data_IF_439406989110
#
_entry.id   IF_439406989110
#
_cell.length_a   1.000
_cell.length_b   1.000
_cell.length_c   1.000
_cell.angle_alpha   90.00
_cell.angle_beta   90.00
_cell.angle_gamma   90.00
#
_symmetry.space_group_name_H-M   'P 1'
#
loop_
_entity.id
_entity.type
_entity.pdbx_description
1 polymer ?
#
# COMPACT_ATOMS: atom_id res chain seq x y z
N UNK A 1 -33.12 28.27 -26.29
CA UNK A 1 -31.54 28.84 -25.90
C UNK A 1 -30.40 28.56 -25.08
N UNK A 2 -31.38 28.96 -23.60
CA UNK A 2 -31.37 28.26 -22.43
C UNK A 2 -30.83 26.66 -22.18
N UNK A 3 -31.58 25.79 -22.41
CA UNK A 3 -31.39 24.44 -22.88
C UNK A 3 -29.91 24.24 -23.53
N UNK A 4 -30.55 24.30 -24.54
CA UNK A 4 -28.55 24.17 -25.32
C UNK A 4 -27.81 24.74 -25.33
N UNK A 5 -27.41 25.79 -23.94
CA UNK A 5 -26.21 25.98 -23.71
C UNK A 5 -25.86 25.22 -22.06
N UNK A 6 -26.75 24.89 -21.33
CA UNK A 6 -26.76 23.66 -20.58
C UNK A 6 -26.48 22.47 -21.02
N UNK A 7 -26.91 21.95 -21.87
CA UNK A 7 -26.57 20.71 -22.73
C UNK A 7 -25.01 20.92 -22.90
N UNK A 8 -24.44 22.00 -23.62
CA UNK A 8 -23.35 22.51 -24.23
C UNK A 8 -22.37 22.24 -23.24
N UNK A 9 -22.69 22.91 -21.76
CA UNK A 9 -21.80 22.93 -20.74
C UNK A 9 -21.69 21.52 -20.17
N UNK A 10 -22.61 20.81 -19.94
CA UNK A 10 -22.67 19.69 -19.31
C UNK A 10 -21.55 18.73 -20.62
N UNK A 11 -21.13 18.66 -21.44
CA UNK A 11 -20.35 18.31 -22.11
C UNK A 11 -19.08 18.60 -22.35
N UNK A 12 -19.26 19.57 -22.62
CA UNK A 12 -17.76 20.45 -21.95
C UNK A 12 -17.18 19.87 -20.89
N UNK A 13 -17.56 19.46 -19.59
CA UNK A 13 -16.52 19.41 -18.32
C UNK A 13 -15.67 18.27 -18.51
N UNK A 14 -14.41 18.46 -18.06
CA UNK A 14 -13.09 17.75 -18.33
C UNK A 14 -13.54 16.51 -17.73
N UNK A 15 -12.94 15.76 -18.29
CA UNK A 15 -12.65 14.02 -17.90
C UNK A 15 -11.37 14.05 -17.00
N UNK A 16 -11.43 12.87 -16.41
CA UNK A 16 -10.68 12.56 -14.96
C UNK A 16 -9.12 12.01 -15.86
N UNK A 17 -9.19 11.68 -16.73
CA UNK A 17 -7.83 11.87 -17.98
C UNK A 17 -7.25 13.21 -18.11
N UNK A 18 -7.92 13.98 -18.48
CA UNK A 18 -7.55 14.91 -18.73
C UNK A 18 -7.07 15.92 -18.02
N UNK A 19 -7.63 15.79 -16.52
CA UNK A 19 -7.27 15.97 -15.22
C UNK A 19 -5.85 15.79 -14.92
N UNK A 20 -5.68 14.57 -15.14
CA UNK A 20 -4.35 13.89 -14.61
C UNK A 20 -3.09 14.30 -15.64
N UNK A 21 -3.81 14.61 -17.20
CA UNK A 21 -3.01 15.19 -17.74
C UNK A 21 -2.07 16.74 -16.93
N UNK A 22 -3.25 17.50 -17.12
CA UNK A 22 -2.95 18.89 -16.82
C UNK A 22 -2.31 18.81 -15.29
N UNK A 23 -2.25 18.23 -14.73
CA UNK A 23 -2.05 17.68 -13.42
C UNK A 23 -0.73 17.66 -13.37
N UNK A 24 -0.38 16.72 -14.38
CA UNK A 24 1.25 16.72 -14.95
C UNK A 24 2.32 17.39 -15.06
N UNK A 25 1.43 18.35 -16.03
CA UNK A 25 2.09 19.77 -16.99
C UNK A 25 2.29 20.52 -15.72
N UNK A 26 1.26 20.92 -14.99
CA UNK A 26 1.22 21.86 -13.69
C UNK A 26 2.39 21.28 -12.99
N UNK A 27 2.76 20.24 -12.55
CA UNK A 27 3.26 19.60 -11.41
C UNK A 27 5.05 20.17 -12.05
N UNK A 28 5.07 19.98 -13.16
CA UNK A 28 6.65 20.22 -14.05
C UNK A 28 7.08 21.49 -13.73
N UNK A 29 6.03 22.26 -14.32
CA UNK A 29 5.90 23.62 -14.83
C UNK A 29 6.24 24.42 -13.61
N UNK A 30 5.71 24.24 -12.01
CA UNK A 30 6.17 24.79 -10.79
C UNK A 30 7.08 23.92 -9.88
N UNK A 31 8.13 23.20 -10.95
CA UNK A 31 8.94 22.68 -9.81
C UNK A 31 9.81 23.25 -9.32
N UNK A 32 9.97 24.78 -8.98
CA UNK A 32 10.84 25.52 -8.09
C UNK A 32 10.19 25.22 -6.71
N UNK A 33 9.18 24.83 -6.16
CA UNK A 33 9.05 24.17 -5.23
C UNK A 33 8.08 22.83 -5.31
N UNK A 34 8.17 22.30 -4.11
CA UNK A 34 7.61 21.18 -3.63
C UNK A 34 7.20 19.74 -4.11
N UNK A 35 7.45 19.59 -5.57
CA UNK A 35 7.42 17.90 -5.88
C UNK A 35 8.71 18.28 -7.20
N UNK A 36 9.61 17.03 -6.50
CA UNK A 36 10.97 17.29 -7.35
C UNK A 36 10.60 16.66 -8.53
N UNK A 37 10.94 16.85 -9.68
CA UNK A 37 10.78 16.28 -11.35
C UNK A 37 10.90 14.79 -11.06
N UNK A 38 11.75 14.28 -10.19
CA UNK A 38 11.91 12.98 -10.37
C UNK A 38 11.29 12.21 -9.85
N UNK A 39 9.88 12.06 -9.05
CA UNK A 39 8.79 11.48 -8.34
C UNK A 39 7.85 11.65 -9.58
N UNK A 40 7.50 12.87 -10.21
CA UNK A 40 5.80 13.05 -11.07
C UNK A 40 6.47 12.03 -11.87
N UNK A 41 8.02 11.90 -12.32
CA UNK A 41 8.08 11.43 -13.85
C UNK A 41 8.68 9.36 -13.51
N UNK A 42 8.26 9.13 -11.83
CA UNK A 42 8.42 7.86 -11.69
C UNK A 42 6.99 7.01 -11.08
N UNK A 43 6.08 8.39 -11.14
CA UNK A 43 4.80 7.83 -10.65
C UNK A 43 3.64 8.19 -12.31
N UNK A 44 3.30 6.58 -12.58
CA UNK A 44 2.63 6.65 -14.01
C UNK A 44 0.98 7.11 -13.51
N UNK A 45 0.79 7.41 -15.09
CA UNK A 45 -0.69 7.51 -15.25
C UNK A 45 -1.27 7.08 -14.11
N UNK A 46 -1.59 5.44 -13.61
CA UNK A 46 -2.26 4.74 -13.01
C UNK A 46 -2.36 4.88 -11.69
N UNK A 47 -1.16 5.64 -10.91
CA UNK A 47 -1.12 6.40 -9.73
C UNK A 47 -1.97 7.80 -9.14
N UNK A 48 -1.48 8.17 -10.43
CA UNK A 48 -2.36 9.70 -10.28
C UNK A 48 -4.01 9.16 -10.54
N UNK A 49 -4.15 8.47 -11.33
CA UNK A 49 -5.60 7.85 -11.64
C UNK A 49 -6.04 7.58 -10.55
N UNK A 50 -5.47 6.28 -9.32
CA UNK A 50 -6.10 5.88 -8.38
C UNK A 50 -6.43 6.95 -7.18
N UNK A 51 -5.39 7.82 -7.16
CA UNK A 51 -5.68 8.93 -6.18
C UNK A 51 -6.26 10.01 -6.03
N UNK A 52 -7.20 10.15 -7.21
CA UNK A 52 -7.59 10.86 -8.04
C UNK A 52 -9.23 10.81 -7.61
N UNK A 53 -9.92 10.96 -6.99
CA UNK A 53 -11.66 11.50 -7.01
C UNK A 53 -11.92 12.53 -8.32
N UNK A 54 -13.20 12.32 -8.66
CA UNK A 54 -14.09 13.01 -9.26
C UNK A 54 -15.47 12.95 -9.22
N UNK A 55 -16.06 14.38 -8.72
CA UNK A 55 -17.47 14.23 -8.18
C UNK A 55 -17.85 15.57 -9.52
N UNK A 56 -18.71 14.67 -10.44
CA UNK A 56 -19.33 15.19 -11.76
C UNK A 56 -20.80 16.26 -10.80
N UNK A 57 -20.72 17.73 -11.27
CA UNK A 57 -22.06 18.25 -10.70
C UNK A 57 -22.42 18.61 -11.96
N UNK A 58 -23.61 19.22 -12.03
CA UNK A 58 -24.04 19.86 -13.37
C UNK A 58 -23.71 20.54 -14.65
N UNK A 59 -22.49 21.49 -13.77
CA UNK A 59 -22.06 22.06 -14.46
C UNK A 59 -20.71 22.15 -14.68
N UNK A 60 -20.20 21.20 -13.48
CA UNK A 60 -18.54 21.18 -13.42
C UNK A 60 -18.12 20.27 -12.70
N UNK A 61 -16.79 19.76 -12.96
CA UNK A 61 -16.54 18.74 -12.17
C UNK A 61 -15.39 18.69 -10.76
N UNK A 62 -15.66 18.17 -9.96
CA UNK A 62 -14.64 18.65 -8.92
C UNK A 62 -13.72 17.29 -8.66
N UNK A 63 -12.30 17.22 -9.13
CA UNK A 63 -11.25 16.57 -8.97
C UNK A 63 -10.45 16.76 -7.42
N UNK A 64 -10.29 15.84 -6.87
CA UNK A 64 -9.47 15.51 -5.87
C UNK A 64 -8.66 14.87 -5.88
N UNK A 65 -7.33 15.21 -5.24
CA UNK A 65 -6.06 14.13 -5.39
C UNK A 65 -5.27 13.89 -4.04
N UNK A 66 -5.50 12.80 -3.71
CA UNK A 66 -4.65 12.55 -2.17
C UNK A 66 -3.53 11.84 -2.61
N UNK A 67 -2.22 12.89 -2.82
CA UNK A 67 -0.84 12.85 -2.34
C UNK A 67 -0.04 11.92 -1.37
N UNK A 68 -1.33 11.48 -0.13
CA UNK A 68 -0.57 10.97 1.27
C UNK A 68 -0.02 11.99 1.80
N UNK A 69 0.19 13.88 2.02
CA UNK A 69 0.16 14.75 2.42
C UNK A 69 -1.28 14.78 3.19
N UNK A 70 -0.91 15.60 4.29
CA UNK A 70 -1.67 15.96 5.19
C UNK A 70 -3.21 17.37 4.22
N UNK A 71 -2.67 17.95 3.06
CA UNK A 71 -3.58 18.44 1.70
C UNK A 71 -3.91 17.91 0.77
N UNK A 72 -5.28 17.84 1.02
CA UNK A 72 -6.10 17.37 -0.19
C UNK A 72 -5.77 18.39 -1.36
N UNK A 73 -5.39 17.82 -2.53
CA UNK A 73 -5.29 19.33 -3.68
C UNK A 73 -7.07 19.14 -4.25
N UNK A 74 -7.43 20.31 -4.61
CA UNK A 74 -8.95 20.60 -4.72
C UNK A 74 -8.61 21.22 -6.32
N UNK A 75 -9.44 20.80 -7.20
CA UNK A 75 -9.11 21.26 -8.73
C UNK A 75 -10.53 21.21 -9.34
N UNK A 76 -11.27 22.18 -9.35
CA UNK A 76 -12.73 22.92 -10.22
C UNK A 76 -12.07 22.39 -11.78
N UNK A 77 -13.03 21.66 -12.28
CA UNK A 77 -12.85 21.32 -13.84
C UNK A 77 -14.19 21.81 -14.39
N UNK A 78 -13.94 22.94 -15.62
CA UNK A 78 -15.11 23.87 -16.38
C UNK A 78 -14.89 24.21 -17.75
N UNK A 79 -15.49 23.86 -18.33
CA UNK A 79 -15.40 24.07 -19.62
C UNK A 79 -13.94 23.67 -20.53
N UNK A 80 -13.39 22.70 -20.21
CA UNK A 80 -11.75 21.91 -20.14
C UNK A 80 -10.90 22.74 -19.87
N UNK A 81 -11.19 23.96 -18.55
CA UNK A 81 -10.19 24.67 -18.11
C UNK A 81 -9.68 23.76 -16.70
N UNK A 82 -9.22 24.34 -15.46
CA UNK A 82 -8.49 23.76 -14.51
C UNK A 82 -8.32 24.73 -13.88
N UNK A 83 -9.19 25.06 -12.54
CA UNK A 83 -9.09 25.88 -11.41
C UNK A 83 -8.76 25.74 -10.02
N UNK A 84 -7.48 25.91 -9.85
CA UNK A 84 -7.39 25.33 -8.18
C UNK A 84 -8.16 26.17 -6.97
N UNK A 85 -8.67 25.25 -6.59
CA UNK A 85 -9.48 25.72 -5.52
C UNK A 85 -8.49 26.02 -3.83
N UNK A 86 -8.17 24.43 -3.63
CA UNK A 86 -6.89 24.26 -2.18
C UNK A 86 -6.18 23.58 -2.97
N UNK A 87 -4.47 24.69 -3.19
CA UNK A 87 -3.55 24.14 -3.10
C UNK A 87 -2.57 23.96 -2.14
N UNK A 88 -1.73 23.13 -1.55
CA UNK A 88 -0.64 23.34 -0.39
C UNK A 88 0.07 24.61 -1.22
N UNK A 89 0.21 25.88 -0.38
CA UNK A 89 0.83 27.07 -0.90
C UNK A 89 2.19 26.51 -0.38
N UNK A 90 3.40 26.48 -0.88
CA UNK A 90 4.59 26.56 -0.41
C UNK A 90 4.41 28.37 -0.46
N UNK A 91 5.01 28.88 0.90
CA UNK A 91 5.05 30.09 1.30
C UNK A 91 6.05 30.74 0.44
N UNK A 92 5.52 31.67 -0.48
CA UNK A 92 6.49 32.84 -0.69
C UNK A 92 5.42 33.23 -1.73
N UNK A 93 4.96 34.38 -1.76
CA UNK A 93 4.82 35.98 -2.22
C UNK A 93 6.10 36.67 -2.65
N UNK A 94 5.67 36.80 -4.00
CA UNK A 94 5.72 38.34 -4.76
C UNK A 94 5.87 38.60 -5.72
N UNK A 95 4.55 39.37 -6.54
CA UNK A 95 4.96 40.27 -7.07
C UNK A 95 5.04 39.80 -9.16
N UNK A 96 4.02 40.24 -9.83
CA UNK A 96 3.82 40.78 -11.01
C UNK A 96 5.10 40.79 -12.33
N UNK A 97 4.97 40.36 -13.29
CA UNK A 97 4.83 41.12 -14.28
C UNK A 97 4.68 41.12 -15.72
N UNK A 98 3.70 41.43 -17.30
CA UNK A 98 3.48 40.43 -18.51
C UNK A 98 4.52 41.43 -19.00
N UNK A 99 4.71 40.53 -20.26
CA UNK A 99 5.11 41.28 -20.83
C UNK A 99 5.03 39.80 -22.48
N UNK A 100 4.39 40.53 -23.19
CA UNK A 100 4.51 39.70 -25.34
C UNK A 100 5.83 39.37 -25.87
N UNK A 101 6.24 38.34 -26.29
CA UNK A 101 6.89 38.40 -27.42
C UNK A 101 7.46 37.19 -28.24
N UNK A 102 7.28 36.93 -29.49
CA UNK A 102 6.47 36.03 -30.57
C UNK A 102 6.42 35.03 -31.03
N UNK A 103 5.72 34.27 -31.96
CA UNK A 103 5.80 33.36 -32.55
C UNK A 103 6.87 33.09 -33.84
N UNK A 104 7.61 32.03 -33.69
CA UNK A 104 8.68 31.37 -34.53
C UNK A 104 8.02 30.02 -35.28
N UNK A 105 7.96 30.47 -36.85
CA UNK A 105 7.69 29.84 -37.90
C UNK A 105 8.12 27.93 -37.55
N UNK A 106 7.39 26.85 -38.69
CA UNK A 106 7.85 25.27 -38.54
C UNK A 106 9.26 25.06 -38.74
N UNK A 107 9.59 24.00 -38.51
CA UNK A 107 10.77 23.34 -39.15
C UNK A 107 10.70 21.86 -38.94
N UNK A 108 10.78 21.69 -40.31
CA UNK A 108 10.24 20.51 -41.06
C UNK A 108 11.51 19.45 -40.87
N UNK A 109 11.75 18.37 -39.88
CA UNK A 109 12.56 17.20 -40.28
C UNK A 109 11.89 15.83 -39.51
N UNK A 110 11.53 15.42 -40.87
CA UNK A 110 11.49 13.76 -40.75
C UNK A 110 12.56 13.13 -40.06
N UNK A 111 12.03 12.28 -39.32
CA UNK A 111 12.85 11.00 -38.22
C UNK A 111 12.85 9.88 -39.39
N UNK A 112 14.21 9.82 -39.09
CA UNK A 112 14.83 8.41 -40.06
C UNK A 112 15.01 7.93 -38.34
N UNK A 113 13.87 6.15 -38.69
CA UNK A 113 14.11 4.90 -37.84
C UNK A 113 15.59 4.72 -37.33
N UNK A 114 15.55 4.89 -36.07
CA UNK A 114 16.89 4.27 -35.13
C UNK A 114 16.67 3.89 -34.07
N UNK A 115 16.86 2.15 -34.59
CA UNK A 115 16.75 0.88 -33.66
C UNK A 115 17.20 1.49 -31.66
N UNK A 116 16.08 0.96 -31.16
CA UNK A 116 16.75 1.20 -29.51
C UNK A 116 17.21 0.75 -29.19
N UNK A 117 19.00 1.01 -28.91
CA UNK A 117 19.34 0.41 -28.45
C UNK A 117 19.35 0.41 -26.74
N UNK A 118 18.94 -0.73 -26.14
CA UNK A 118 18.95 -1.05 -24.77
C UNK A 118 20.13 -1.28 -24.30
N UNK A 119 20.97 -0.22 -23.47
CA UNK A 119 21.63 0.04 -22.66
C UNK A 119 21.58 0.32 -21.02
N UNK A 120 21.47 -1.27 -20.99
CA UNK A 120 20.84 -1.77 -19.70
C UNK A 120 21.74 -1.10 -18.86
N UNK A 121 21.75 -0.53 -17.75
CA UNK A 121 22.52 -0.25 -17.09
C UNK A 121 22.25 -0.54 -15.74
N UNK A 122 23.51 -2.00 -15.72
CA UNK A 122 23.55 -2.90 -14.75
C UNK A 122 24.17 -2.19 -13.52
N UNK A 123 22.85 -1.72 -12.72
CA UNK A 123 23.37 -1.28 -11.14
C UNK A 123 23.49 -2.92 -10.51
N UNK A 124 24.93 -3.02 -10.75
CA UNK A 124 25.16 -4.05 -9.68
C UNK A 124 25.95 -3.65 -8.54
N UNK A 125 24.98 -3.09 -7.42
CA UNK A 125 25.65 -3.32 -5.87
C UNK A 125 24.56 -3.73 -4.85
N UNK A 126 25.58 -4.98 -4.43
CA UNK A 126 24.75 -5.71 -3.25
C UNK A 126 24.96 -5.32 -1.94
N UNK A 127 24.46 -3.96 -1.83
CA UNK A 127 24.66 -3.26 -0.40
C UNK A 127 23.14 -4.12 0.55
N UNK A 128 23.60 -5.10 1.46
CA UNK A 128 22.23 -5.32 1.85
C UNK A 128 21.53 -4.63 2.58
N UNK A 129 20.39 -3.70 2.40
CA UNK A 129 20.20 -3.18 3.27
C UNK A 129 19.60 -3.81 4.71
N UNK A 130 19.87 -2.41 6.29
CA UNK A 130 20.61 -2.63 7.45
C UNK A 130 19.06 -3.43 7.73
N UNK A 131 19.03 -4.63 8.57
CA UNK A 131 17.92 -4.92 9.12
C UNK A 131 17.23 -3.49 9.98
N UNK A 132 15.93 -3.93 10.32
CA UNK A 132 15.00 -2.82 11.32
C UNK A 132 15.44 -3.23 13.00
N UNK A 133 15.57 -1.87 12.95
CA UNK A 133 15.87 -2.13 14.70
C UNK A 133 14.69 -2.39 15.34
N UNK A 134 14.50 -2.89 16.81
CA UNK A 134 13.57 -3.55 17.10
C UNK A 134 14.49 -2.60 18.84
N UNK A 135 13.36 -2.94 19.76
CA UNK A 135 13.28 -2.21 20.99
C UNK A 135 12.25 -3.19 21.84
N UNK A 136 12.56 -3.34 23.32
CA UNK A 136 12.24 -4.33 24.15
C UNK A 136 11.00 -2.75 24.77
N UNK A 137 9.90 -3.21 24.76
CA UNK A 137 8.82 -2.49 25.27
C UNK A 137 8.10 -3.05 26.63
N UNK A 138 8.58 -4.12 27.21
CA UNK A 138 7.50 -4.50 28.46
C UNK A 138 6.91 -5.25 28.03
N UNK A 139 5.39 -5.75 28.52
CA UNK A 139 4.29 -6.17 28.01
C UNK A 139 3.21 -5.87 28.05
N UNK A 140 2.19 -6.37 27.37
CA UNK A 140 0.50 -6.07 26.73
C UNK A 140 0.15 -7.05 27.38
N UNK A 141 -0.81 -6.92 28.02
CA UNK A 141 -2.27 -7.82 28.15
C UNK A 141 -3.01 -8.22 27.02
N UNK A 142 -3.08 -9.48 26.70
CA UNK A 142 -3.59 -10.26 25.69
C UNK A 142 -4.94 -11.28 26.70
N UNK A 143 -6.10 -10.71 26.27
CA UNK A 143 -7.65 -11.16 26.68
C UNK A 143 -7.63 -12.52 25.72
N UNK A 144 -8.26 -13.83 26.00
CA UNK A 144 -8.44 -14.88 25.21
C UNK A 144 -9.23 -15.44 25.70
N UNK A 145 -9.74 -16.44 24.93
CA UNK A 145 -11.15 -17.26 25.49
C UNK A 145 -10.88 -18.30 26.89
N UNK A 146 -9.58 -18.19 27.02
CA UNK A 146 -8.80 -19.20 27.91
C UNK A 146 -8.13 -18.51 29.14
N UNK A 147 -7.99 -17.29 28.85
CA UNK A 147 -7.83 -16.38 30.14
C UNK A 147 -6.87 -14.80 29.69
N UNK A 148 -6.52 -14.53 30.94
CA UNK A 148 -5.81 -13.42 30.41
C UNK A 148 -4.00 -13.30 30.74
N UNK A 149 -3.83 -13.04 29.68
CA UNK A 149 -1.62 -13.18 29.52
C UNK A 149 -1.01 -12.06 29.72
N UNK A 150 0.38 -11.72 29.55
CA UNK A 150 0.93 -10.47 29.79
C UNK A 150 1.91 -11.40 28.40
N UNK A 151 2.21 -10.70 27.16
CA UNK A 151 2.96 -11.08 26.11
C UNK A 151 4.29 -10.08 26.20
N UNK A 152 5.57 -10.31 26.45
CA UNK A 152 6.05 -9.17 25.48
C UNK A 152 5.93 -8.27 24.34
N UNK A 153 6.42 -7.11 24.48
CA UNK A 153 5.84 -6.13 23.91
C UNK A 153 7.68 -5.90 22.92
N UNK A 154 7.63 -5.89 21.74
CA UNK A 154 8.36 -5.55 20.80
C UNK A 154 8.48 -4.31 20.26
N UNK A 155 9.10 -3.19 19.79
CA UNK A 155 9.25 -2.56 18.86
C UNK A 155 9.60 -2.91 17.87
N UNK A 156 8.91 -2.58 16.93
CA UNK A 156 9.85 -2.47 15.18
C UNK A 156 10.07 -1.17 14.72
N UNK A 157 11.32 -0.53 14.05
CA UNK A 157 11.30 0.54 13.03
C UNK A 157 10.53 0.02 11.63
N UNK A 158 9.49 1.22 11.48
CA UNK A 158 9.03 1.35 10.55
C UNK A 158 9.91 1.62 9.22
N UNK A 159 9.61 0.79 7.86
CA UNK A 159 10.43 2.11 6.93
C UNK A 159 9.13 2.13 5.90
N UNK A 160 9.47 3.38 6.15
CA UNK A 160 8.12 4.01 4.85
C UNK A 160 8.38 4.50 3.55
N UNK A 161 7.52 4.23 2.85
CA UNK A 161 7.61 4.42 1.73
C UNK A 161 7.03 5.60 1.41
N UNK A 162 7.16 6.88 2.22
CA UNK A 162 7.09 8.10 2.31
C UNK A 162 7.48 9.15 2.98
N UNK A 163 7.78 10.05 2.88
CA UNK A 163 8.86 11.39 3.92
C UNK A 163 8.38 11.52 4.94
N UNK A 164 9.08 11.38 5.95
CA UNK A 164 8.44 11.50 7.31
C UNK A 164 9.03 12.42 8.14
N UNK A 165 8.56 13.47 8.05
CA UNK A 165 8.99 14.84 8.77
C UNK A 165 9.88 14.70 10.68
N UNK A 166 9.53 14.08 11.20
CA UNK A 166 10.22 13.16 12.13
C UNK A 166 10.00 11.63 12.05
N UNK A 167 11.36 11.36 12.84
CA UNK A 167 11.50 10.20 13.22
C UNK A 167 10.47 9.26 14.29
N UNK A 168 9.40 8.02 13.84
CA UNK A 168 8.97 8.02 14.79
C UNK A 168 9.57 6.79 15.82
N UNK A 169 8.82 7.34 16.67
CA UNK A 169 8.77 6.37 17.88
C UNK A 169 8.78 4.81 17.70
N UNK A 170 9.91 4.14 18.02
CA UNK A 170 10.24 2.30 17.92
C UNK A 170 9.35 1.71 18.56
N UNK A 171 8.86 2.62 19.90
CA UNK A 171 7.83 2.50 20.85
C UNK A 171 6.45 3.05 21.10
N UNK A 172 4.95 2.36 21.66
CA UNK A 172 4.43 3.29 21.69
C UNK A 172 4.42 3.98 22.85
N UNK A 173 4.27 5.25 22.97
CA UNK A 173 4.53 6.28 24.01
C UNK A 173 3.24 5.95 25.30
N UNK A 174 2.12 5.88 24.92
CA UNK A 174 0.86 4.92 25.75
C UNK A 174 0.91 4.05 25.83
N UNK A 175 0.94 3.50 27.15
CA UNK A 175 0.37 1.61 27.13
C UNK A 175 -0.70 1.28 25.91
N UNK A 176 -0.53 0.31 25.59
CA UNK A 176 -1.68 -0.45 24.67
C UNK A 176 -2.62 -0.64 25.15
N UNK A 177 -3.86 -0.45 24.30
CA UNK A 177 -5.13 -1.11 25.03
C UNK A 177 -4.97 -2.89 25.24
N UNK A 178 -5.78 -3.15 26.29
CA UNK A 178 -5.76 -4.70 26.45
C UNK A 178 -6.49 -5.33 24.66
N UNK A 179 -5.42 -6.56 24.49
CA UNK A 179 -5.60 -7.10 22.69
C UNK A 179 -6.49 -7.90 23.23
N UNK A 180 -7.84 -8.46 22.03
CA UNK A 180 -8.46 -9.70 22.30
C UNK A 180 -8.24 -10.18 21.58
N UNK A 181 -6.96 -11.68 21.54
CA UNK A 181 -6.97 -12.36 20.93
C UNK A 181 -7.40 -13.90 21.37
N UNK A 182 -8.06 -14.98 20.69
CA UNK A 182 -8.02 -15.78 20.66
C UNK A 182 -7.13 -16.69 20.98
N UNK A 183 -6.17 -16.49 22.07
CA UNK A 183 -4.77 -17.27 22.13
C UNK A 183 -4.91 -18.43 23.37
N UNK A 184 -4.73 -19.84 22.74
CA UNK A 184 -4.08 -20.86 23.65
C UNK A 184 -3.41 -20.78 24.75
N UNK A 185 -3.82 -21.41 25.76
CA UNK A 185 -2.90 -20.99 26.97
C UNK A 185 -1.61 -22.12 26.86
N UNK A 186 -1.14 -22.51 26.63
CA UNK A 186 -0.70 -23.26 26.13
C UNK A 186 0.73 -22.96 25.26
N UNK A 187 0.25 -22.00 24.31
CA UNK A 187 0.73 -21.19 23.31
C UNK A 187 1.33 -19.47 24.03
N UNK A 188 0.96 -19.14 24.81
CA UNK A 188 0.87 -17.87 25.07
C UNK A 188 2.66 -17.59 25.70
N UNK A 189 4.18 -18.65 26.26
CA UNK A 189 4.63 -18.16 26.77
C UNK A 189 5.74 -18.17 25.04
N UNK A 190 5.11 -18.68 24.30
CA UNK A 190 5.73 -19.06 22.68
C UNK A 190 5.93 -17.54 21.53
N UNK A 191 4.93 -16.78 22.41
CA UNK A 191 4.86 -15.72 21.20
C UNK A 191 5.05 -14.19 22.18
N UNK A 192 4.45 -13.35 20.99
CA UNK A 192 4.94 -11.77 21.49
C UNK A 192 4.49 -11.14 20.47
N UNK A 193 4.29 -9.27 21.24
CA UNK A 193 3.98 -8.62 20.38
C UNK A 193 4.52 -7.72 19.53
N UNK A 194 4.52 -7.52 18.32
CA UNK A 194 5.24 -6.61 17.54
C UNK A 194 4.69 -5.20 17.54
N UNK A 195 5.17 -4.25 17.63
CA UNK A 195 4.29 -3.09 16.93
C UNK A 195 4.73 -2.32 16.25
N UNK A 196 4.68 -2.00 15.26
CA UNK A 196 5.15 -0.77 14.24
C UNK A 196 4.43 0.45 13.87
N UNK A 197 5.19 0.92 14.16
CA UNK A 197 4.48 2.89 14.03
C UNK A 197 4.00 3.10 12.91
N UNK A 198 2.73 3.55 13.11
CA UNK A 198 2.17 3.65 11.50
C UNK A 198 2.73 4.87 10.60
N UNK A 199 3.44 5.86 11.25
CA UNK A 199 4.04 6.96 10.65
C UNK A 199 3.14 8.92 11.17
N UNK A 200 3.43 9.20 10.78
CA UNK A 200 3.53 11.03 10.97
C UNK A 200 2.36 11.39 11.96
N UNK A 201 3.28 12.08 12.69
CA UNK A 201 2.29 12.74 13.96
C UNK A 201 1.28 11.93 15.02
N UNK A 202 1.59 10.38 14.96
CA UNK A 202 1.28 9.66 15.98
C UNK A 202 2.33 8.46 16.43
N UNK A 203 2.72 9.32 17.55
CA UNK A 203 3.64 8.00 18.64
C UNK A 203 2.78 6.86 18.81
N UNK A 204 1.24 7.34 19.59
CA UNK A 204 -0.21 6.01 20.02
C UNK A 204 -0.23 5.53 19.00
N UNK A 205 -0.37 5.69 17.30
CA UNK A 205 -0.48 4.53 16.68
C UNK A 205 0.00 4.09 16.00
N UNK A 206 -0.03 2.35 15.86
CA UNK A 206 1.00 1.88 15.04
C UNK A 206 0.52 0.08 14.79
N UNK A 207 0.50 -0.63 14.10
CA UNK A 207 0.18 -2.20 13.83
C UNK A 207 0.84 -3.09 14.66
N UNK A 208 0.01 -3.76 14.92
CA UNK A 208 0.11 -4.71 16.39
C UNK A 208 0.02 -6.19 15.35
N UNK A 209 1.02 -6.88 15.67
CA UNK A 209 1.42 -8.34 14.72
C UNK A 209 1.60 -8.60 16.12
N UNK A 210 1.24 -10.51 16.41
CA UNK A 210 1.28 -11.57 16.61
C UNK A 210 2.16 -12.22 16.27
N UNK A 211 3.42 -12.75 16.69
CA UNK A 211 4.28 -13.83 16.19
C UNK A 211 5.26 -14.69 16.91
N UNK A 212 5.92 -15.68 16.93
CA UNK A 212 6.59 -16.50 17.32
C UNK A 212 7.68 -15.48 18.23
N UNK A 213 8.06 -15.89 19.81
CA UNK A 213 8.52 -14.63 20.76
C UNK A 213 10.24 -14.90 20.43
N UNK A 214 11.33 -14.08 20.04
CA UNK A 214 12.21 -14.02 19.65
C UNK A 214 12.91 -13.67 17.99
N UNK A 215 11.64 -13.94 17.38
CA UNK A 215 12.10 -14.23 15.68
C UNK A 215 12.40 -12.36 15.70
N UNK A 216 13.51 -12.27 14.63
CA UNK A 216 14.05 -10.95 14.15
C UNK A 216 12.99 -10.37 13.03
N UNK A 217 13.29 -8.90 12.89
CA UNK A 217 12.47 -8.55 12.12
C UNK A 217 13.25 -8.33 10.93
N UNK A 218 12.81 -8.23 9.65
CA UNK A 218 14.15 -8.08 7.94
C UNK A 218 13.19 -7.88 7.39
N UNK A 219 11.73 -7.48 7.83
CA UNK A 219 11.23 -6.10 6.88
C UNK A 219 10.45 -5.51 7.78
N UNK A 220 9.61 -4.18 8.15
CA UNK A 220 8.48 -3.74 8.65
C UNK A 220 7.73 -2.53 7.26
N UNK A 221 7.72 -2.77 6.49
CA UNK A 221 7.42 -1.40 5.85
C UNK A 221 5.66 -0.98 6.07
N UNK A 222 5.66 0.56 5.61
CA UNK A 222 4.20 1.50 5.89
C UNK A 222 4.36 2.01 4.37
N UNK A 223 3.44 1.26 3.42
CA UNK A 223 3.39 2.42 2.34
C UNK A 223 2.57 3.65 2.54
N UNK A 224 2.62 4.57 1.34
CA UNK A 224 2.16 5.91 1.00
C UNK A 224 0.42 5.43 1.02
N UNK A 225 0.62 4.38 0.49
CA UNK A 225 -0.97 3.93 0.00
C UNK A 225 -1.73 3.23 1.84
N UNK A 226 -1.19 3.61 2.78
CA UNK A 226 -1.88 2.93 3.86
C UNK A 226 -1.59 0.78 4.05
N UNK A 227 -0.81 0.75 2.98
CA UNK A 227 -0.12 -0.83 2.85
C UNK A 227 0.55 -0.77 3.96
N UNK A 228 -0.03 -1.96 4.58
CA UNK A 228 1.99 -2.46 6.24
C UNK A 228 1.54 -4.04 5.62
N UNK A 229 3.28 -3.73 6.08
CA UNK A 229 4.18 -5.47 5.76
C UNK A 229 4.97 -5.32 7.07
N UNK A 230 4.89 -6.67 7.73
CA UNK A 230 5.81 -7.13 8.72
C UNK A 230 6.53 -8.85 7.81
N UNK A 231 7.17 -9.01 8.20
CA UNK A 231 8.57 -10.16 8.02
C UNK A 231 9.20 -10.01 9.48
N UNK A 232 9.02 -11.48 9.96
CA UNK A 232 10.28 -11.88 11.24
C UNK A 232 10.77 -13.23 10.49
N UNK A 233 11.27 -14.00 11.16
CA UNK A 233 12.51 -14.67 10.96
C UNK A 233 13.06 -15.29 12.43
N UNK A 234 13.07 -16.94 12.31
CA UNK A 234 13.90 -17.48 13.34
C UNK A 234 15.58 -17.05 13.41
N UNK A 235 15.89 -16.65 12.35
CA UNK A 235 17.74 -16.85 12.71
C UNK A 235 17.76 -16.12 10.68
N UNK A 236 18.17 -15.04 10.82
CA UNK A 236 19.08 -14.24 10.02
C UNK A 236 20.44 -14.90 9.24
N UNK A 237 20.90 -16.06 10.03
CA UNK A 237 22.01 -16.99 8.92
C UNK A 237 21.92 -18.27 8.60
N UNK A 238 20.83 -18.10 8.36
CA UNK A 238 20.17 -20.29 7.80
C UNK A 238 19.64 -19.74 6.90
N UNK A 239 20.17 -20.77 5.67
CA UNK A 239 18.87 -21.07 4.74
C UNK A 239 17.59 -21.56 4.48
N UNK A 240 17.70 -22.35 6.17
CA UNK A 240 16.41 -22.98 6.49
C UNK A 240 15.79 -22.06 7.47
N UNK A 241 15.80 -21.35 7.45
CA UNK A 241 14.73 -20.15 8.53
C UNK A 241 13.67 -20.56 8.20
N UNK A 242 12.86 -20.30 10.10
CA UNK A 242 11.56 -20.45 9.92
C UNK A 242 11.00 -18.54 9.60
N UNK A 243 9.68 -18.77 8.92
CA UNK A 243 9.19 -17.23 8.80
C UNK A 243 8.01 -17.05 8.78
N UNK A 244 7.57 -15.43 9.31
CA UNK A 244 6.27 -14.93 9.20
C UNK A 244 5.86 -13.84 8.39
N UNK A 245 5.33 -13.79 7.21
CA UNK A 245 5.16 -12.70 6.47
C UNK A 245 3.68 -12.47 6.65
N UNK A 246 3.43 -11.25 6.91
CA UNK A 246 1.91 -10.58 6.94
C UNK A 246 1.90 -9.39 6.51
N UNK A 247 0.84 -9.04 5.20
CA UNK A 247 0.57 -8.05 4.25
C UNK A 247 -0.73 -7.35 4.45
N UNK A 248 -0.74 -6.33 3.88
CA UNK A 248 -2.08 -5.60 3.62
C UNK A 248 -1.52 -4.87 2.51
N UNK A 249 -2.70 -4.69 1.17
CA UNK A 249 -1.42 -4.11 -0.10
C UNK A 249 -2.23 -2.43 -0.23
N UNK A 250 -3.03 -1.89 0.94
CA UNK A 250 -3.59 -0.70 0.98
C UNK A 250 -4.14 0.22 0.02
N UNK A 251 -3.87 0.96 -0.59
CA UNK A 251 -4.48 1.36 -2.46
C UNK A 251 -3.71 0.85 -3.03
N UNK A 252 -3.08 -0.14 -3.49
CA UNK A 252 -2.25 -0.46 -4.23
C UNK A 252 -2.84 -1.76 -5.48
N UNK A 253 -4.29 -1.13 -6.14
CA UNK A 253 -5.21 -1.61 -7.28
C UNK A 253 -4.55 -2.68 -7.82
N UNK A 254 -3.34 -2.25 -8.70
CA UNK A 254 -2.45 -3.34 -9.18
C UNK A 254 -2.11 -4.43 -8.47
N UNK A 255 -1.22 -4.05 -6.96
CA UNK A 255 -1.26 -5.18 -6.18
C UNK A 255 -2.48 -5.96 -6.09
N UNK A 256 -3.38 -5.23 -5.74
CA UNK A 256 -4.28 -5.91 -4.95
C UNK A 256 -5.02 -7.38 -5.76
N UNK A 257 -5.58 -6.28 -7.20
CA UNK A 257 -5.82 -7.21 -8.34
C UNK A 257 -5.23 -8.50 -8.32
N UNK A 258 -4.02 -8.15 -8.98
CA UNK A 258 -3.31 -9.37 -9.26
C UNK A 258 -3.14 -10.46 -8.19
N UNK A 259 -3.29 -10.17 -7.01
CA UNK A 259 -2.39 -11.02 -5.36
C UNK A 259 -4.43 -12.04 -5.38
N UNK A 260 -5.14 -10.81 -5.60
CA UNK A 260 -6.89 -11.80 -5.84
C UNK A 260 -6.51 -12.61 -6.72
N UNK A 261 -5.91 -12.31 -7.93
CA UNK A 261 -6.20 -13.93 -9.12
C UNK A 261 -5.56 -14.79 -9.04
N UNK A 262 -4.10 -14.09 -8.77
CA UNK A 262 -2.99 -15.81 -7.88
C UNK A 262 -3.72 -16.59 -7.23
N UNK A 263 -3.98 -16.37 -5.75
CA UNK A 263 -4.85 -16.86 -4.81
C UNK A 263 -6.14 -17.52 -4.99
N UNK A 264 -6.90 -17.01 -5.44
CA UNK A 264 -8.76 -17.07 -5.66
C UNK A 264 -9.02 -17.43 -7.22
N UNK A 265 -8.68 -18.66 -7.58
CA UNK A 265 -8.82 -19.28 -9.50
C UNK A 265 -9.77 -18.87 -9.79
N UNK A 266 -11.07 -18.62 -9.34
CA UNK A 266 -12.29 -17.93 -9.83
C UNK A 266 -12.28 -16.66 -10.07
N UNK A 267 -11.50 -15.72 -9.36
CA UNK A 267 -11.37 -14.67 -9.62
C UNK A 267 -9.91 -14.19 -10.60
N UNK A 268 -9.37 -15.10 -11.32
CA UNK A 268 -8.44 -14.80 -12.17
C UNK A 268 -9.12 -14.45 -13.51
N UNK A 269 -10.02 -14.59 -13.97
CA UNK A 269 -10.54 -13.77 -14.88
C UNK A 269 -11.11 -12.21 -14.74
N UNK A 270 -11.52 -11.94 -13.38
CA UNK A 270 -12.01 -10.62 -12.87
C UNK A 270 -10.26 -10.15 -12.67
N UNK A 271 -9.50 -10.69 -12.64
CA UNK A 271 -8.25 -9.75 -12.28
C UNK A 271 -7.55 -9.26 -13.55
N UNK A 272 -7.52 -10.20 -14.53
CA UNK A 272 -6.87 -9.94 -16.18
C UNK A 272 -7.96 -8.92 -16.49
N UNK A 273 -9.54 -8.41 -16.08
CA UNK A 273 -10.45 -7.26 -16.83
C UNK A 273 -10.07 -6.63 -16.35
N UNK A 274 -10.22 -6.37 -14.47
CA UNK A 274 -9.39 -4.86 -14.06
C UNK A 274 -7.94 -4.34 -13.94
N UNK A 275 -7.08 -5.30 -14.01
CA UNK A 275 -5.89 -5.21 -14.45
C UNK A 275 -4.87 -6.53 -15.06
N UNK A 276 -5.00 -5.63 -16.66
CA UNK A 276 -4.49 -6.65 -17.57
C UNK A 276 -2.98 -6.63 -17.56
N UNK A 277 -2.69 -7.28 -17.36
CA UNK A 277 -0.99 -8.17 -17.01
C UNK A 277 -0.74 -8.84 -18.59
N UNK A 278 0.56 -8.60 -19.02
CA UNK A 278 0.67 -9.09 -20.32
C UNK A 278 0.85 -10.83 -20.16
N UNK A 279 1.85 -10.43 -18.87
CA UNK A 279 2.27 -11.81 -18.67
C UNK A 279 0.88 -12.97 -18.92
N UNK A 280 -0.19 -12.54 -18.34
CA UNK A 280 -1.32 -13.11 -17.11
C UNK A 280 -1.18 -13.34 -16.00
N UNK A 281 -2.12 -13.50 -15.22
CA UNK A 281 -2.36 -13.63 -13.71
C UNK A 281 -1.66 -14.93 -13.34
N UNK A 282 -0.28 -15.68 -12.73
CA UNK A 282 0.02 -16.45 -12.28
C UNK A 282 -0.49 -17.10 -11.29
N UNK A 283 -1.13 -18.48 -11.10
CA UNK A 283 -1.21 -18.64 -9.79
C UNK A 283 -0.32 -19.41 -9.30
N UNK A 284 -0.55 -19.54 -7.96
CA UNK A 284 0.58 -20.31 -6.78
C UNK A 284 1.10 -21.35 -7.30
N UNK A 285 1.82 -21.95 -7.47
CA UNK A 285 2.18 -23.41 -7.56
C UNK A 285 2.21 -24.19 -6.44
N UNK A 286 1.62 -25.41 -6.59
CA UNK A 286 1.63 -26.39 -5.28
C UNK A 286 0.89 -25.74 -4.30
N UNK A 287 0.00 -24.83 -4.83
CA UNK A 287 -0.89 -24.37 -3.50
C UNK A 287 -2.12 -25.70 -3.33
N UNK A 288 -2.19 -25.65 -1.62
CA UNK A 288 -3.65 -26.85 -1.46
C UNK A 288 -4.94 -25.75 -0.36
N UNK A 289 -5.32 -25.37 -1.28
CA UNK A 289 -6.55 -24.40 -0.52
C UNK A 289 -7.76 -25.26 0.04
N UNK A 290 -7.92 -24.55 0.84
CA UNK A 290 -9.24 -24.95 1.90
C UNK A 290 -10.07 -23.50 1.96
N UNK A 291 -11.12 -23.44 1.66
CA UNK A 291 -11.82 -22.28 1.48
C UNK A 291 -13.09 -22.43 2.10
N UNK A 292 -12.60 -21.06 3.47
CA UNK A 292 -13.23 -20.47 4.38
C UNK A 292 -14.81 -20.22 4.26
N UNK A 293 -14.47 -19.04 2.91
CA UNK A 293 -16.05 -18.95 3.04
C UNK A 293 -15.71 -18.25 1.18
N UNK A 294 -16.90 -17.28 0.67
CA UNK A 294 -16.34 -16.95 -0.62
C UNK A 294 -14.97 -15.52 -0.71
N UNK A 295 -14.58 -15.05 0.13
CA UNK A 295 -13.53 -14.00 0.21
C UNK A 295 -12.84 -14.78 1.04
N UNK A 296 -12.62 -15.66 1.76
CA UNK A 296 -11.21 -16.00 2.53
C UNK A 296 -10.85 -17.81 2.37
N UNK A 297 -9.59 -17.91 2.23
CA UNK A 297 -9.53 -18.82 2.04
C UNK A 297 -7.91 -19.01 2.81
N UNK A 298 -8.05 -20.41 3.22
CA UNK A 298 -6.64 -21.48 4.42
C UNK A 298 -5.76 -21.87 3.38
N UNK A 299 -4.43 -22.26 3.04
CA UNK A 299 -3.61 -22.59 2.15
C UNK A 299 -2.61 -23.31 2.54
N UNK A 300 -2.23 -24.08 2.13
CA UNK A 300 -0.41 -24.26 2.51
C UNK A 300 -0.17 -25.06 1.34
N UNK A 301 1.49 -24.71 1.00
CA UNK A 301 2.18 -24.92 -0.14
C UNK A 301 3.67 -25.47 0.48
N UNK A 302 3.85 -26.53 -0.10
CA UNK A 302 4.81 -27.74 -0.19
C UNK A 302 6.41 -27.10 -0.71
N UNK A 303 7.02 -26.85 -0.17
CA UNK A 303 8.03 -26.47 -0.25
C UNK A 303 9.37 -27.74 -1.54
N UNK A 304 9.98 -27.65 -2.57
CA UNK A 304 10.37 -28.27 -3.22
C UNK A 304 11.63 -28.44 -2.72
N UNK A 305 12.58 -27.99 -2.03
CA UNK A 305 13.59 -27.83 -1.55
C UNK A 305 13.57 -27.61 0.23
N UNK A 306 12.91 -28.05 1.09
CA UNK A 306 12.74 -27.23 2.55
C UNK A 306 12.42 -28.28 2.86
N UNK A 307 12.11 -28.41 4.69
CA UNK A 307 11.61 -29.60 5.36
C UNK A 307 10.10 -28.11 6.32
N UNK A 308 9.89 -27.66 6.07
CA UNK A 308 8.84 -26.90 6.31
C UNK A 308 7.96 -26.64 5.18
N UNK A 309 6.36 -26.50 5.82
CA UNK A 309 4.99 -26.35 5.59
C UNK A 309 5.10 -24.97 5.25
N UNK A 310 4.76 -24.48 4.53
CA UNK A 310 4.20 -22.95 4.39
C UNK A 310 2.98 -22.88 4.82
N UNK A 311 2.19 -22.38 5.51
CA UNK A 311 0.68 -22.08 5.89
C UNK A 311 0.11 -20.59 5.88
N UNK A 312 -0.87 -20.58 5.32
CA UNK A 312 -1.76 -19.25 4.96
C UNK A 312 -2.68 -19.08 5.02
N UNK A 313 -3.44 -17.82 5.23
CA UNK A 313 -4.88 -17.34 5.32
C UNK A 313 -4.51 -16.14 4.30
N UNK A 314 -5.34 -15.68 3.09
CA UNK A 314 -5.45 -14.39 2.54
C UNK A 314 -7.02 -14.26 2.41
N UNK A 315 -7.27 -13.03 2.59
CA UNK A 315 -9.13 -12.38 2.52
C UNK A 315 -8.90 -11.36 1.64
N UNK A 316 -9.76 -11.72 0.81
CA UNK A 316 -10.21 -10.56 -0.46
C UNK A 316 -11.12 -9.92 -0.03
N UNK A 317 -11.99 -8.75 -1.10
CA UNK A 317 -12.78 -8.26 -0.89
C UNK A 317 -13.08 -7.27 -2.54
N UNK A 318 -12.98 -7.40 -3.35
CA UNK A 318 -12.86 -7.76 -4.71
C UNK A 318 -14.49 -6.89 -5.01
N UNK A 319 -15.51 -6.99 -4.54
CA UNK A 319 -17.01 -6.22 -4.77
C UNK A 319 -16.78 -5.10 -4.35
N UNK A 320 -16.16 -4.53 -3.01
CA UNK A 320 -15.98 -3.21 -2.48
C UNK A 320 -14.73 -2.95 -2.78
N UNK A 321 -15.41 -0.70 -2.86
CA UNK A 321 -14.43 -0.29 -3.31
C UNK A 321 -13.88 0.90 -1.91
N UNK A 322 -12.61 1.07 -1.67
CA UNK A 322 -11.76 0.77 -2.45
C UNK A 322 -11.81 -1.09 -2.37
N UNK A 323 -10.55 -2.03 -3.31
CA UNK A 323 -10.88 -3.31 -2.92
C UNK A 323 -9.93 -3.91 -1.83
N UNK A 324 -9.98 -4.88 -1.21
CA UNK A 324 -8.66 -5.18 -0.05
C UNK A 324 -8.37 -6.90 -0.54
N UNK A 325 -7.00 -6.63 -0.42
CA UNK A 325 -6.29 -7.84 0.00
C UNK A 325 -5.12 -7.43 1.29
N UNK A 326 -5.60 -8.96 2.23
CA UNK A 326 -4.91 -9.16 2.85
C UNK A 326 -3.98 -10.48 3.14
N UNK A 327 -3.21 -10.81 3.27
CA UNK A 327 -2.25 -12.11 3.55
C UNK A 327 -1.50 -12.05 5.04
N UNK A 328 -1.75 -13.22 5.59
CA UNK A 328 -0.80 -13.95 6.59
C UNK A 328 -0.31 -15.11 5.99
N UNK A 329 0.89 -15.49 6.05
CA UNK A 329 1.49 -16.88 5.85
C UNK A 329 2.80 -16.78 6.63
N UNK A 330 3.21 -17.91 7.49
CA UNK A 330 3.79 -18.84 8.62
C UNK A 330 4.60 -19.91 7.92
N UNK A 331 5.73 -20.19 8.23
CA UNK A 331 6.69 -21.75 7.79
C UNK A 331 7.44 -21.38 8.72
N UNK A 332 7.08 -22.89 9.03
CA UNK A 332 7.33 -23.06 10.44
C UNK A 332 7.52 -24.79 10.93
N UNK A 333 7.91 -25.58 11.57
CA UNK A 333 7.83 -27.00 11.86
C UNK A 333 6.34 -26.98 13.45
N UNK A 334 6.23 -25.85 13.63
CA UNK A 334 4.80 -25.94 14.78
C UNK A 334 3.98 -25.82 13.87
N UNK A 335 3.15 -27.03 13.71
CA UNK A 335 1.45 -26.85 13.37
C UNK A 335 0.56 -26.25 13.97
N UNK A 336 0.70 -25.75 15.16
CA UNK A 336 -0.45 -25.60 16.13
C UNK A 336 0.04 -24.01 16.63
N UNK A 337 1.44 -23.98 16.49
CA UNK A 337 1.62 -22.13 16.74
C UNK A 337 1.56 -22.00 15.46
N UNK A 338 1.18 -22.20 14.06
CA UNK A 338 0.94 -21.56 13.11
C UNK A 338 -0.53 -21.80 12.86
N UNK A 339 -1.28 -22.46 12.86
CA UNK A 339 -2.46 -22.48 13.24
C UNK A 339 -2.66 -21.49 14.19
N UNK A 340 -2.53 -21.24 15.47
CA UNK A 340 -2.98 -20.10 16.52
C UNK A 340 -2.42 -18.70 15.92
N UNK A 341 -1.17 -18.86 15.42
CA UNK A 341 -1.02 -17.27 14.80
C UNK A 341 -2.12 -17.16 13.66
N UNK A 342 -2.14 -17.80 12.51
CA UNK A 342 -2.92 -17.46 11.36
C UNK A 342 -4.64 -17.59 11.59
N UNK A 343 -5.06 -18.07 12.96
CA UNK A 343 -6.66 -17.98 13.28
C UNK A 343 -6.76 -16.38 14.12
N UNK A 344 -5.72 -15.98 14.53
CA UNK A 344 -5.55 -14.43 15.08
C UNK A 344 -5.40 -13.44 13.49
N UNK A 345 -4.80 -13.53 12.70
CA UNK A 345 -4.32 -12.68 12.11
C UNK A 345 -5.93 -12.74 10.65
N UNK A 346 -6.26 -14.07 10.61
CA UNK A 346 -7.62 -14.53 9.97
C UNK A 346 -9.13 -13.52 10.54
N UNK A 347 -9.06 -13.56 11.85
CA UNK A 347 -9.85 -12.39 12.67
C UNK A 347 -9.65 -10.64 12.65
N UNK A 348 -8.16 -10.93 12.34
CA UNK A 348 -7.84 -9.32 11.83
C UNK A 348 -8.25 -8.75 10.92
N UNK A 349 -7.83 -9.49 9.95
CA UNK A 349 -8.25 -9.33 8.56
C UNK A 349 -9.77 -9.37 7.67
N UNK A 350 -10.39 -9.90 8.62
CA UNK A 350 -11.68 -9.87 8.38
C UNK A 350 -12.31 -8.89 8.81
N UNK A 351 -12.11 -7.97 10.41
CA UNK A 351 -12.31 -6.80 10.40
C UNK A 351 -11.94 -5.23 10.46
N UNK A 352 -11.06 -5.52 9.25
CA UNK A 352 -10.34 -4.22 8.76
C UNK A 352 -11.85 -3.44 8.50
N UNK A 353 -12.97 -3.66 8.13
CA UNK A 353 -13.71 -3.00 7.49
C UNK A 353 -15.56 -2.73 7.99
N UNK A 354 -15.54 -3.34 9.54
CA UNK A 354 -16.95 -3.26 10.19
C UNK A 354 -16.40 -1.63 10.83
N UNK A 355 -15.52 -0.75 10.54
CA UNK A 355 -15.38 0.04 10.75
C UNK A 355 -15.35 1.62 10.20
N UNK A 356 -16.25 1.79 9.32
CA UNK A 356 -15.97 2.45 7.93
C UNK A 356 -17.41 3.53 7.93
#
# INVERSE_FOLDING_TARGET
MAIFVLVLMAITNPTKPEYVSWFKEKAVDNSDGFIAKSVISLLGDPFFESSTRSTNLVFFTVFRSDLGGSDNISVLGLFHNFLPLKMPIGDNQSTTSSATKPLSKPVNSTPKPSEPSSTSVKQTTTHADPLPVMKSGGTVKVIGKEGTFELPLLGVQGLYGFPVNTEPSILPDAKLPDLHFDLPANKADQVAVYWVNAGEGSTSKGNIYLAPKGWIATSAGIGADGSTGLTLVSDVSTKNQQSISIRTDGNCIGCIVTDIGEYFSDLNQWANENFPISSGIHLVDGLNVSRIDDHTIAYSVQQSEGSFETNGVVVERHESRPFFFGKAEIKTQDRELATTVLNIYLQQLTQIRTSN
#
